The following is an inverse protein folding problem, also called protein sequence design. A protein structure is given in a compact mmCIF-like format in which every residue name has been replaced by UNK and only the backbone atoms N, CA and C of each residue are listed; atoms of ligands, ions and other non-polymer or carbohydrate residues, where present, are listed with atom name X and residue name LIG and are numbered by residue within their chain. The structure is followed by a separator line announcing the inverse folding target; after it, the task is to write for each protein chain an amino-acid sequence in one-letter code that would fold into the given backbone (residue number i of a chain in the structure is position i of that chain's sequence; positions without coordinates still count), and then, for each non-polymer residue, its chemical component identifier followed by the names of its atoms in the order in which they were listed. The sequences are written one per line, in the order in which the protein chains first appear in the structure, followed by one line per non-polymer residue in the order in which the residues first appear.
data_IF_546523138785
#
_entry.id   IF_546523138785
#
_cell.length_a   1.000
_cell.length_b   1.000
_cell.length_c   1.000
_cell.angle_alpha   90.00
_cell.angle_beta   90.00
_cell.angle_gamma   90.00
#
_symmetry.space_group_name_H-M   'P 1'
#
loop_
_entity.id
_entity.type
_entity.pdbx_description
1 polymer ?
#
# COMPACT_ATOMS: atom_id res chain seq x y z
N UNK A 1 -8.85 -17.59 74.84
CA UNK A 1 -9.48 -17.29 74.03
C UNK A 1 -8.96 -16.53 72.54
N UNK A 2 -7.93 -17.07 72.50
CA UNK A 2 -7.23 -16.31 70.92
C UNK A 2 -7.35 -17.20 69.58
N UNK A 3 -7.97 -18.16 69.69
CA UNK A 3 -8.03 -19.01 68.76
C UNK A 3 -8.75 -18.96 67.54
N UNK A 4 -10.20 -17.44 67.71
CA UNK A 4 -11.27 -17.02 66.92
C UNK A 4 -10.48 -16.11 65.92
N UNK A 5 -9.50 -15.71 66.35
CA UNK A 5 -9.30 -14.24 65.22
C UNK A 5 -8.89 -14.77 64.28
N UNK A 6 -7.17 -15.81 64.43
CA UNK A 6 -6.20 -16.26 63.12
C UNK A 6 -7.04 -16.98 62.58
N UNK A 7 -8.09 -17.65 62.85
CA UNK A 7 -9.38 -18.65 61.92
C UNK A 7 -9.95 -17.82 61.20
N UNK A 8 -10.79 -16.80 61.46
CA UNK A 8 -11.31 -15.23 60.63
C UNK A 8 -9.84 -15.24 60.06
N UNK A 9 -9.20 -14.47 60.09
CA UNK A 9 -7.82 -13.92 59.31
C UNK A 9 -7.27 -14.96 58.18
N UNK A 10 -7.44 -16.21 58.20
CA UNK A 10 -6.71 -17.00 57.30
C UNK A 10 -8.04 -17.35 56.17
N UNK A 11 -8.90 -17.39 56.56
CA UNK A 11 -10.62 -17.49 56.06
C UNK A 11 -10.74 -16.37 54.97
N UNK A 12 -10.41 -14.95 55.23
CA UNK A 12 -10.38 -13.94 54.61
C UNK A 12 -8.82 -14.06 53.79
N UNK A 13 -7.86 -14.59 54.23
CA UNK A 13 -6.61 -14.47 53.32
C UNK A 13 -7.20 -15.39 52.06
N UNK A 14 -7.28 -17.11 52.34
CA UNK A 14 -8.17 -17.89 51.66
C UNK A 14 -9.09 -17.49 50.50
N UNK A 15 -10.07 -17.03 50.56
CA UNK A 15 -11.05 -16.10 50.32
C UNK A 15 -10.53 -14.94 49.04
N UNK A 16 -9.80 -14.10 49.55
CA UNK A 16 -9.15 -13.15 48.48
C UNK A 16 -7.93 -13.74 47.51
N UNK A 17 -7.68 -15.11 47.93
CA UNK A 17 -6.46 -15.57 46.70
C UNK A 17 -7.39 -16.57 45.92
N UNK A 18 -7.77 -17.61 46.40
CA UNK A 18 -9.81 -18.20 45.31
C UNK A 18 -10.40 -17.16 44.36
N UNK A 19 -10.63 -16.02 44.33
CA UNK A 19 -10.73 -14.96 43.81
C UNK A 19 -9.97 -14.38 43.19
N UNK A 20 -9.00 -14.03 43.19
CA UNK A 20 -7.33 -14.16 42.49
C UNK A 20 -7.74 -14.77 41.64
N UNK A 21 -7.18 -16.06 41.86
CA UNK A 21 -7.14 -17.14 40.93
C UNK A 21 -7.92 -17.26 39.76
N UNK A 22 -9.37 -17.14 40.48
CA UNK A 22 -10.71 -17.17 39.36
C UNK A 22 -10.12 -16.23 38.43
N UNK A 23 -10.18 -14.99 38.90
CA UNK A 23 -9.84 -13.63 37.29
C UNK A 23 -8.80 -13.61 36.89
N UNK A 24 -7.94 -14.46 37.41
CA UNK A 24 -6.29 -14.80 36.61
C UNK A 24 -6.73 -15.89 35.47
N UNK A 25 -7.42 -17.19 35.92
CA UNK A 25 -8.14 -18.01 35.08
C UNK A 25 -8.86 -17.62 33.50
N UNK A 26 -9.75 -16.82 34.34
CA UNK A 26 -10.89 -16.19 33.24
C UNK A 26 -10.15 -14.89 32.25
N UNK A 27 -8.98 -13.92 32.71
CA UNK A 27 -8.33 -13.41 32.03
C UNK A 27 -7.73 -14.00 31.34
N UNK A 28 -6.81 -14.96 31.72
CA UNK A 28 -6.25 -16.11 30.36
C UNK A 28 -7.22 -16.80 29.48
N UNK A 29 -8.13 -16.89 29.64
CA UNK A 29 -9.28 -17.56 28.43
C UNK A 29 -9.35 -16.34 27.84
N UNK A 30 -9.22 -15.21 28.10
CA UNK A 30 -9.66 -14.03 27.02
C UNK A 30 -8.42 -13.61 26.53
N UNK A 31 -7.19 -14.13 26.62
CA UNK A 31 -5.82 -13.73 25.60
C UNK A 31 -6.03 -14.39 24.93
N UNK A 32 -6.66 -16.04 24.71
CA UNK A 32 -7.00 -17.40 23.60
C UNK A 32 -8.03 -16.71 22.94
N UNK A 33 -8.85 -15.72 23.37
CA UNK A 33 -10.00 -15.03 22.47
C UNK A 33 -9.25 -13.56 21.67
N UNK A 34 -8.14 -13.66 21.75
CA UNK A 34 -7.60 -12.26 20.83
C UNK A 34 -7.15 -12.95 19.09
N UNK A 35 -8.19 -12.80 18.03
CA UNK A 35 -8.18 -13.33 17.07
C UNK A 35 -6.65 -13.30 16.57
N UNK A 36 -6.18 -14.69 16.44
CA UNK A 36 -4.93 -14.70 15.67
C UNK A 36 -4.69 -13.66 14.13
N UNK A 37 -4.46 -12.46 14.07
CA UNK A 37 -4.39 -11.69 12.85
C UNK A 37 -3.65 -12.41 11.77
N UNK A 38 -4.42 -13.16 11.49
CA UNK A 38 -4.19 -13.64 10.24
C UNK A 38 -3.25 -13.01 9.25
N UNK A 39 -1.98 -12.58 8.76
CA UNK A 39 -1.54 -11.92 7.90
C UNK A 39 -1.76 -12.65 6.14
N UNK A 40 -2.79 -12.92 6.11
CA UNK A 40 -2.73 -13.45 4.46
C UNK A 40 -4.21 -12.96 3.76
N UNK A 41 -4.44 -11.79 3.26
CA UNK A 41 -5.38 -11.38 2.49
C UNK A 41 -4.54 -10.80 1.24
N UNK A 42 -4.62 -11.55 0.16
CA UNK A 42 -3.79 -11.02 -0.70
C UNK A 42 -5.69 -10.30 -1.73
N UNK A 43 -5.15 -9.01 -1.88
CA UNK A 43 -5.79 -8.29 -2.87
C UNK A 43 -5.54 -7.87 -4.19
N UNK A 44 -6.06 -7.97 -5.15
CA UNK A 44 -5.41 -7.18 -6.67
C UNK A 44 -6.34 -6.61 -7.04
N UNK A 45 -5.48 -5.69 -7.19
CA UNK A 45 -6.07 -4.45 -8.05
C UNK A 45 -5.34 -3.96 -9.71
N UNK A 46 -6.41 -3.76 -10.12
CA UNK A 46 -6.14 -4.19 -11.77
C UNK A 46 -5.51 -2.77 -11.92
N UNK A 47 -4.28 -2.42 -13.13
CA UNK A 47 -3.49 -1.65 -13.16
C UNK A 47 -3.69 -1.44 -14.98
N UNK A 48 -3.09 -0.48 -16.18
CA UNK A 48 -2.83 -0.68 -17.19
C UNK A 48 -1.91 -2.24 -17.62
N UNK A 49 -2.69 -2.71 -18.84
CA UNK A 49 -1.50 -4.10 -19.33
C UNK A 49 -0.04 -3.63 -19.09
N UNK A 50 0.33 -4.65 -19.07
CA UNK A 50 1.66 -5.38 -19.06
C UNK A 50 2.65 -4.48 -17.73
N UNK A 51 2.62 -4.73 -16.53
CA UNK A 51 3.14 -4.06 -15.29
C UNK A 51 4.40 -4.21 -15.31
N UNK A 52 5.45 -3.43 -15.27
CA UNK A 52 6.79 -3.17 -15.07
C UNK A 52 7.53 -3.06 -14.07
N UNK A 53 7.02 -1.51 -13.37
CA UNK A 53 7.45 -1.73 -12.20
C UNK A 53 6.36 -0.71 -11.72
N UNK A 54 6.80 -0.70 -9.97
CA UNK A 54 6.37 -0.20 -9.20
C UNK A 54 7.05 0.50 -8.39
N UNK A 55 6.22 1.87 -7.87
CA UNK A 55 6.86 3.01 -6.80
C UNK A 55 5.78 3.17 -5.92
N UNK A 56 6.02 3.59 -4.59
CA UNK A 56 5.81 3.86 -3.63
C UNK A 56 5.74 5.41 -3.04
N UNK A 57 4.73 6.01 -2.35
CA UNK A 57 4.83 7.62 -1.71
C UNK A 57 3.21 8.50 -2.37
N UNK A 58 3.39 9.41 -1.39
CA UNK A 58 2.23 10.10 -1.21
C UNK A 58 1.69 11.05 -2.37
N UNK A 59 0.99 10.48 -3.03
CA UNK A 59 0.89 11.38 -4.20
C UNK A 59 -0.44 12.09 -4.72
N UNK A 60 -1.11 11.95 -3.09
CA UNK A 60 -1.88 13.15 -3.27
C UNK A 60 -2.24 14.43 -1.53
N UNK A 61 -1.01 13.96 -0.88
CA UNK A 61 -0.83 14.54 0.25
C UNK A 61 -1.71 14.46 1.04
N UNK A 62 -2.18 13.06 1.24
CA UNK A 62 -2.91 13.14 2.35
C UNK A 62 -2.85 12.42 3.50
N UNK A 63 -1.48 12.10 3.53
CA UNK A 63 -0.43 11.36 4.51
C UNK A 63 -0.65 9.68 4.79
N UNK A 64 -1.30 9.25 3.44
CA UNK A 64 -1.03 7.81 3.05
C UNK A 64 0.12 7.80 2.07
N UNK A 65 0.56 6.11 1.89
CA UNK A 65 1.64 5.87 0.95
C UNK A 65 0.64 5.38 -0.18
N UNK A 66 0.74 5.79 -1.18
CA UNK A 66 0.18 5.43 -2.84
C UNK A 66 1.05 4.41 -2.98
N UNK A 67 0.70 4.21 -4.78
CA UNK A 67 1.05 2.85 -5.65
C UNK A 67 1.11 3.51 -6.75
N UNK A 68 2.08 3.79 -7.41
CA UNK A 68 2.33 4.23 -8.73
C UNK A 68 2.97 2.95 -9.56
N UNK A 69 2.09 2.27 -10.76
CA UNK A 69 2.43 1.28 -11.19
C UNK A 69 2.47 1.72 -12.70
N UNK A 70 3.80 1.86 -13.33
CA UNK A 70 4.11 1.69 -14.81
C UNK A 70 4.13 0.26 -15.85
N UNK A 71 3.93 0.86 -16.78
CA UNK A 71 3.37 -0.33 -17.96
C UNK A 71 4.26 -0.02 -19.09
N UNK A 72 5.13 -1.22 -19.75
CA UNK A 72 6.04 -1.01 -20.77
C UNK A 72 4.85 -1.75 -22.11
N UNK A 73 5.52 -0.92 -22.63
CA UNK A 73 4.20 -0.68 -24.48
C UNK A 73 3.05 -0.96 -23.79
N UNK A 74 2.83 0.31 -22.96
CA UNK A 74 1.50 0.73 -22.43
C UNK A 74 1.50 1.95 -23.03
N UNK A 75 0.21 2.84 -22.35
CA UNK A 75 0.21 4.67 -23.22
C UNK A 75 0.05 5.56 -21.72
N UNK A 76 -0.25 4.65 -20.71
CA UNK A 76 -0.69 5.28 -19.09
C UNK A 76 0.58 4.40 -17.86
N UNK A 77 0.58 5.63 -16.94
CA UNK A 77 1.00 4.82 -15.92
C UNK A 77 -0.59 4.82 -15.17
N UNK A 78 -0.54 3.94 -13.59
CA UNK A 78 -2.10 4.39 -12.72
C UNK A 78 -1.34 4.28 -11.77
N UNK A 79 -1.66 5.48 -11.24
CA UNK A 79 -1.81 5.88 -9.75
C UNK A 79 -2.83 4.80 -9.03
N UNK A 80 -2.77 4.26 -7.39
CA UNK A 80 -3.76 3.76 -7.13
C UNK A 80 -3.66 4.69 -5.88
N UNK A 81 -4.75 5.26 -4.88
CA UNK A 81 -4.85 5.85 -4.08
C UNK A 81 -5.10 5.05 -2.82
N UNK A 82 -4.09 5.07 -1.85
CA UNK A 82 -4.71 4.71 -0.35
C UNK A 82 -5.74 5.38 0.30
N UNK A 83 -6.34 4.52 1.06
CA UNK A 83 -7.40 5.02 1.70
C UNK A 83 -7.04 5.01 3.37
N UNK A 84 -6.24 4.97 3.54
CA UNK A 84 -5.09 4.96 4.93
C UNK A 84 -5.45 3.20 5.62
N UNK A 85 -6.55 2.54 5.17
CA UNK A 85 -6.56 1.14 5.18
C UNK A 85 -6.24 0.13 5.14
N UNK A 86 -5.35 0.28 3.66
CA UNK A 86 -5.10 -0.41 2.99
C UNK A 86 -5.35 -1.08 1.95
N UNK A 87 -6.67 0.10 1.00
CA UNK A 87 -7.37 -0.21 0.47
C UNK A 87 -6.61 0.85 -0.74
N UNK A 88 -6.46 0.19 -1.81
CA UNK A 88 -6.37 1.02 -2.90
C UNK A 88 -7.03 0.97 -4.68
N UNK A 89 -8.77 0.90 -3.87
CA UNK A 89 -9.54 0.58 -4.73
C UNK A 89 -10.06 2.11 -5.61
N UNK A 90 -9.53 3.54 -5.08
CA UNK A 90 -9.13 4.69 -6.28
C UNK A 90 -8.26 4.48 -6.99
N UNK A 91 -8.39 4.35 -8.75
CA UNK A 91 -7.38 4.52 -9.33
C UNK A 91 -7.44 5.42 -10.57
N UNK A 92 -6.44 6.02 -11.10
CA UNK A 92 -6.08 7.09 -11.70
C UNK A 92 -5.64 6.84 -12.92
N UNK A 93 -5.86 6.74 -13.93
CA UNK A 93 -4.63 6.37 -15.56
C UNK A 93 -4.17 7.82 -15.72
N UNK A 94 -2.83 8.07 -15.86
CA UNK A 94 -2.78 9.04 -17.00
C UNK A 94 -1.50 8.33 -17.53
N UNK A 95 -2.25 9.25 -19.01
CA UNK A 95 -1.86 9.35 -20.33
C UNK A 95 -0.19 10.25 -20.43
N UNK A 96 0.67 8.92 -20.93
CA UNK A 96 2.15 9.54 -20.89
C UNK A 96 3.18 9.48 -22.74
N UNK A 97 1.93 9.43 -23.44
CA UNK A 97 2.59 8.48 -24.67
C UNK A 97 2.81 9.76 -24.77
N UNK A 98 3.71 9.99 -26.19
CA UNK A 98 4.42 11.43 -26.86
C UNK A 98 3.25 11.47 -28.23
N UNK A 99 1.80 10.90 -28.33
CA UNK A 99 1.26 11.33 -29.43
C UNK A 99 -0.14 11.80 -28.38
N UNK A 100 -0.55 13.15 -28.99
CA UNK A 100 -1.70 13.79 -28.48
C UNK A 100 -3.06 13.11 -29.03
N UNK A 101 -3.04 11.61 -29.47
CA UNK A 101 -4.10 11.41 -29.51
C UNK A 101 -3.99 10.21 -28.70
N UNK A 102 -5.18 9.83 -27.92
CA UNK A 102 -5.29 8.70 -26.82
C UNK A 102 -5.79 7.22 -27.70
N UNK A 103 -5.83 7.76 -29.36
CA UNK A 103 -5.66 6.43 -30.25
C UNK A 103 -4.68 6.04 -30.93
N UNK A 104 -3.22 6.63 -29.74
CA UNK A 104 -2.18 6.31 -29.99
C UNK A 104 -2.19 4.56 -30.68
N UNK A 105 -1.32 4.56 -32.04
CA UNK A 105 -1.14 2.89 -32.69
C UNK A 105 -0.18 2.31 -31.85
N UNK A 106 -0.01 1.17 -31.80
CA UNK A 106 1.88 0.27 -31.35
C UNK A 106 2.76 1.50 -31.68
N UNK A 107 2.85 2.36 -32.48
CA UNK A 107 4.11 3.62 -32.81
C UNK A 107 4.11 4.52 -31.94
N UNK A 108 3.37 4.97 -31.38
CA UNK A 108 3.23 5.67 -30.56
C UNK A 108 3.30 5.56 -28.72
N UNK A 109 3.76 4.39 -28.56
CA UNK A 109 4.16 3.75 -27.26
C UNK A 109 4.50 4.66 -26.00
N UNK A 110 4.17 4.87 -25.06
CA UNK A 110 5.33 5.87 -23.77
C UNK A 110 6.11 4.69 -23.19
N UNK A 111 6.10 3.42 -23.57
CA UNK A 111 7.23 2.47 -22.60
C UNK A 111 8.14 2.81 -21.41
N UNK A 112 7.33 2.97 -20.53
CA UNK A 112 7.60 3.30 -19.16
C UNK A 112 8.30 2.82 -18.40
N UNK A 113 9.58 2.71 -18.28
CA UNK A 113 9.95 0.94 -17.46
C UNK A 113 10.39 1.06 -16.17
N UNK A 114 10.41 2.50 -15.88
CA UNK A 114 11.14 2.55 -14.73
C UNK A 114 10.42 4.35 -13.89
N UNK A 115 9.84 4.04 -12.56
CA UNK A 115 9.55 5.82 -12.13
C UNK A 115 10.06 5.76 -10.77
N UNK A 116 10.36 7.19 -10.43
CA UNK A 116 10.58 7.33 -8.83
C UNK A 116 9.55 8.74 -8.79
N UNK A 117 9.20 8.38 -7.30
CA UNK A 117 8.54 9.43 -6.54
C UNK A 117 9.24 10.34 -5.35
N UNK A 118 9.38 11.29 -5.91
CA UNK A 118 10.20 13.00 -4.94
C UNK A 118 9.28 14.26 -4.74
N UNK A 119 9.73 14.78 -3.65
CA UNK A 119 9.70 16.31 -3.98
C UNK A 119 10.99 16.47 -4.54
N UNK A 120 10.91 17.24 -5.89
CA UNK A 120 12.31 17.58 -6.68
C UNK A 120 11.72 19.08 -6.95
N UNK A 121 10.84 19.73 -6.60
CA UNK A 121 10.76 21.31 -6.90
C UNK A 121 10.43 22.11 -5.78
N UNK A 122 10.53 21.55 -4.22
CA UNK A 122 10.60 21.36 -3.09
C UNK A 122 9.13 22.18 -2.66
N UNK A 123 8.23 22.01 -3.17
CA UNK A 123 6.90 22.79 -2.85
C UNK A 123 5.89 22.11 -1.54
N UNK A 124 6.76 20.88 -1.54
CA UNK A 124 6.71 19.47 0.04
C UNK A 124 5.25 18.78 -0.87
N UNK A 125 5.06 18.85 -2.19
CA UNK A 125 4.31 17.33 -2.46
C UNK A 125 5.11 16.55 -3.31
N UNK A 126 5.11 15.28 -3.36
CA UNK A 126 5.80 14.68 -3.88
C UNK A 126 5.27 14.81 -5.61
N UNK A 127 6.68 14.54 -6.52
CA UNK A 127 6.26 14.49 -7.69
C UNK A 127 6.50 13.00 -8.16
N UNK A 128 6.36 12.69 -9.71
CA UNK A 128 6.70 11.68 -10.41
C UNK A 128 7.55 11.90 -11.04
N UNK A 129 8.65 11.29 -11.16
CA UNK A 129 9.58 11.11 -12.47
C UNK A 129 9.36 9.39 -13.40
N UNK A 130 9.37 9.43 -14.39
CA UNK A 130 9.34 8.36 -15.06
C UNK A 130 10.07 8.31 -16.10
N UNK A 131 10.72 7.18 -16.82
CA UNK A 131 11.43 7.05 -17.65
C UNK A 131 11.07 5.94 -18.67
N UNK A 132 10.88 7.39 -19.85
CA UNK A 132 10.40 6.47 -21.05
C UNK A 132 11.60 6.31 -22.03
N UNK A 133 10.86 5.10 -22.43
CA UNK A 133 12.12 4.43 -23.67
C UNK A 133 11.66 4.88 -25.01
N UNK A 134 12.36 5.75 -26.18
CA UNK A 134 11.39 6.05 -27.40
C UNK A 134 11.35 4.45 -28.28
N UNK A 135 10.41 4.31 -28.44
CA UNK A 135 10.61 2.94 -29.50
C UNK A 135 10.92 3.34 -30.70
N UNK A 136 11.82 3.45 -31.44
CA UNK A 136 12.11 3.76 -32.62
C UNK A 136 11.45 3.06 -33.73
N UNK A 137 10.67 3.44 -34.05
CA UNK A 137 9.90 2.48 -35.92
C UNK A 137 11.10 2.59 -36.75
N UNK A 138 11.92 1.79 -37.28
CA UNK A 138 12.84 2.14 -38.22
C UNK A 138 11.63 1.30 -39.73
N UNK A 139 11.12 2.85 -39.83
CA UNK A 139 10.51 3.04 -41.24
C UNK A 139 10.07 4.48 -41.71
N UNK A 140 10.80 5.21 -41.59
CA UNK A 140 10.71 6.49 -41.53
C UNK A 140 11.50 6.70 -42.60
N UNK A 141 11.40 6.81 -44.18
CA UNK A 141 12.39 7.46 -44.75
C UNK A 141 13.47 8.81 -44.52
N UNK A 142 14.85 8.43 -43.69
CA UNK A 142 15.57 9.45 -43.74
C UNK A 142 15.62 10.61 -44.70
N UNK A 143 14.72 11.59 -44.56
CA UNK A 143 14.49 12.54 -45.68
C UNK A 143 16.00 13.57 -45.48
N UNK A 144 17.21 13.79 -45.85
CA UNK A 144 18.32 14.31 -45.70
C UNK A 144 17.73 16.05 -45.91
N UNK A 145 18.04 17.08 -45.08
CA UNK A 145 18.07 18.15 -45.33
C UNK A 145 19.21 18.39 -46.57
N UNK A 146 18.10 19.62 -47.64
CA UNK A 146 19.07 19.85 -48.85
C UNK A 146 20.08 20.96 -48.15
#
# INVERSE_FOLDING_TARGET
MLHTSESARNRTKEGRTAVFMVLLMLTSLMVSLVPAVSASHITQYAVQRDPAHLTVGDLNCDGHNDILAVSVMGHYITALYNDGQGNFADRQDVFISNNDSQRAGFVDTANSVDAEIADIDGDGVNDIVYYQENIRFVGESFVRPD
#
